data_IF_273218220736
#
_entry.id   IF_273218220736
#
_cell.length_a   1.000
_cell.length_b   1.000
_cell.length_c   1.000
_cell.angle_alpha   90.00
_cell.angle_beta   90.00
_cell.angle_gamma   90.00
#
_symmetry.space_group_name_H-M   'P 1'
#
loop_
_entity.id
_entity.type
_entity.pdbx_description
1 polymer ?
#
# COMPACT_ATOMS: atom_id res chain seq x y z
N UNK A 1 -9.00 -6.06 9.45
CA UNK A 1 -8.06 -5.84 8.30
C UNK A 1 -8.14 -4.35 7.74
N UNK A 2 -7.34 -3.46 8.73
CA UNK A 2 -7.59 -1.68 8.09
C UNK A 2 -6.58 -1.75 6.40
N UNK A 3 -7.17 -0.72 5.88
CA UNK A 3 -6.33 -0.75 4.27
C UNK A 3 -5.67 1.05 4.49
N UNK A 4 -4.98 1.37 3.62
CA UNK A 4 -4.67 2.47 3.03
C UNK A 4 -5.00 3.01 1.75
N UNK A 5 -5.81 4.25 1.18
CA UNK A 5 -6.19 4.82 0.37
C UNK A 5 -4.80 5.38 -0.81
N UNK A 6 -4.39 4.79 -1.70
CA UNK A 6 -3.75 4.83 -2.65
C UNK A 6 -3.81 5.58 -3.84
N UNK A 7 -5.18 6.05 -3.75
CA UNK A 7 -5.67 6.24 -5.19
C UNK A 7 -5.29 7.74 -6.12
N UNK A 8 -4.80 8.96 -5.26
CA UNK A 8 -4.56 9.85 -5.11
C UNK A 8 -2.73 9.59 -5.08
N UNK A 9 -2.21 8.62 -5.22
CA UNK A 9 -0.91 8.28 -4.87
C UNK A 9 -0.07 6.94 -6.00
N UNK A 10 -0.86 6.93 -7.11
CA UNK A 10 -0.74 5.78 -7.51
C UNK A 10 0.42 5.83 -8.57
N UNK A 11 0.90 7.20 -9.06
CA UNK A 11 2.13 7.31 -9.90
C UNK A 11 3.18 7.74 -9.10
N UNK A 12 3.33 7.89 -7.63
CA UNK A 12 4.17 8.02 -6.38
C UNK A 12 4.97 6.41 -6.79
N UNK A 13 3.56 5.99 -6.43
CA UNK A 13 3.85 4.19 -6.02
C UNK A 13 4.30 3.64 -7.09
N UNK A 14 4.23 3.67 -8.28
CA UNK A 14 4.76 3.19 -9.64
C UNK A 14 6.12 3.97 -9.59
N UNK A 15 6.79 5.16 -9.15
CA UNK A 15 7.96 5.13 -8.86
C UNK A 15 8.87 4.68 -7.90
N UNK A 16 8.30 4.89 -6.84
CA UNK A 16 8.71 4.07 -5.66
C UNK A 16 8.84 2.14 -6.28
N UNK A 17 7.64 1.83 -6.69
CA UNK A 17 7.94 0.23 -7.24
C UNK A 17 8.90 0.13 -8.62
N UNK A 18 9.46 1.09 -9.56
CA UNK A 18 10.51 1.71 -10.34
C UNK A 18 12.25 1.15 -9.60
N UNK A 19 11.68 1.61 -8.80
CA UNK A 19 13.25 2.18 -7.70
C UNK A 19 13.66 0.75 -7.19
N UNK A 20 12.88 -0.29 -6.87
CA UNK A 20 13.37 -1.45 -6.33
C UNK A 20 13.36 -2.62 -7.69
N UNK A 21 14.00 -3.68 -7.46
CA UNK A 21 13.95 -4.35 -8.56
C UNK A 21 13.73 -6.19 -8.36
N UNK A 22 13.40 -6.00 -6.99
CA UNK A 22 13.50 -7.12 -5.98
C UNK A 22 11.91 -7.48 -5.21
N UNK A 23 10.64 -6.48 -5.28
CA UNK A 23 9.63 -6.39 -4.53
C UNK A 23 9.02 -5.06 -4.84
N UNK A 24 8.13 -5.27 -4.65
CA UNK A 24 6.60 -4.27 -5.17
C UNK A 24 5.34 -4.37 -4.80
N UNK A 25 4.42 -3.17 -4.35
CA UNK A 25 3.36 -2.88 -3.78
C UNK A 25 2.60 -3.11 -4.89
N UNK A 26 1.38 -3.73 -5.04
CA UNK A 26 0.31 -3.97 -6.00
C UNK A 26 -0.94 -3.84 -5.52
N UNK A 27 -1.26 -2.36 -6.05
CA UNK A 27 -2.59 -2.20 -4.72
C UNK A 27 -3.90 -2.65 -5.61
N UNK A 28 -4.96 -3.27 -4.77
CA UNK A 28 -5.84 -3.82 -5.21
C UNK A 28 -7.51 -3.06 -5.35
N UNK A 29 -8.67 -3.13 -5.94
CA UNK A 29 -9.17 -2.31 -6.11
C UNK A 29 -10.76 -2.76 -4.89
N UNK A 30 -11.00 -1.39 -4.34
CA UNK A 30 -11.80 -1.06 -3.09
C UNK A 30 -13.33 -1.24 -3.56
N UNK A 31 -14.29 -1.50 -2.23
CA UNK A 31 -15.58 -1.47 -2.62
C UNK A 31 -16.22 0.08 -2.77
N UNK A 32 -15.38 0.94 -2.37
CA UNK A 32 -15.93 2.02 -2.69
C UNK A 32 -15.20 2.96 -4.05
N UNK A 33 -14.56 1.96 -4.70
CA UNK A 33 -14.03 2.50 -5.68
C UNK A 33 -12.28 3.06 -5.49
N UNK A 34 -11.93 3.02 -4.48
CA UNK A 34 -10.44 3.60 -4.40
C UNK A 34 -9.48 2.46 -4.73
N UNK A 35 -8.50 2.69 -4.75
CA UNK A 35 -7.15 1.70 -5.06
C UNK A 35 -6.52 1.30 -3.42
N UNK A 36 -6.19 0.33 -3.04
CA UNK A 36 -6.06 -0.22 -1.62
C UNK A 36 -4.81 -1.09 -1.57
N UNK A 37 -4.55 -0.94 -0.24
CA UNK A 37 -2.95 -1.38 0.19
C UNK A 37 -3.34 -1.76 1.81
N UNK A 38 -2.69 -3.45 1.90
CA UNK A 38 -2.98 -3.27 3.44
C UNK A 38 -1.89 -2.35 4.23
N UNK A 39 -3.09 -1.98 5.81
CA UNK A 39 -1.96 -1.87 6.66
C UNK A 39 -1.17 -2.05 7.20
N UNK A 40 -0.96 -3.49 7.20
CA UNK A 40 0.15 -4.72 7.70
C UNK A 40 1.41 -4.47 7.10
N UNK A 41 1.45 -3.83 5.96
CA UNK A 41 2.50 -3.64 5.25
C UNK A 41 3.00 -2.46 5.79
N UNK A 42 2.49 -1.02 6.80
CA UNK A 42 3.58 -0.46 8.07
C UNK A 42 4.12 -1.18 9.33
N UNK A 43 3.84 -2.67 9.47
CA UNK A 43 4.86 -3.56 10.41
C UNK A 43 5.68 -3.98 9.79
N UNK A 44 5.40 -4.78 8.58
CA UNK A 44 6.77 -5.17 7.71
C UNK A 44 7.71 -4.10 6.93
N UNK A 45 7.35 -2.41 7.44
CA UNK A 45 8.17 -1.15 6.60
C UNK A 45 8.17 -0.84 8.12
N UNK A 46 9.74 -1.36 8.73
CA UNK A 46 10.36 -0.94 9.56
C UNK A 46 12.05 -1.21 9.31
N UNK A 47 12.74 -0.48 10.93
CA UNK A 47 14.00 -0.63 10.90
C UNK A 47 14.57 -2.21 10.62
N UNK A 48 15.37 -2.65 9.55
CA UNK A 48 16.15 -3.92 9.63
C UNK A 48 14.79 -5.04 8.94
N UNK A 49 13.72 -4.36 8.07
CA UNK A 49 12.95 -5.26 7.74
C UNK A 49 12.87 -4.39 6.09
N UNK A 50 12.40 -5.75 5.18
CA UNK A 50 12.73 -5.48 4.15
C UNK A 50 11.92 -4.56 3.11
N UNK A 51 11.00 -3.29 3.72
CA UNK A 51 10.25 -2.53 3.27
C UNK A 51 10.43 -0.83 3.87
N UNK A 52 11.90 -0.59 3.93
CA UNK A 52 11.91 0.23 4.93
C UNK A 52 11.69 1.91 4.24
N UNK A 53 12.10 1.66 2.58
CA UNK A 53 11.54 2.96 1.80
C UNK A 53 10.08 2.91 1.42
N UNK A 54 9.72 2.35 1.80
CA UNK A 54 8.11 2.19 1.46
C UNK A 54 7.39 2.68 3.24
N UNK A 55 7.98 2.11 4.02
CA UNK A 55 7.77 3.12 5.29
C UNK A 55 7.09 4.02 5.72
N UNK A 56 7.72 5.03 5.22
CA UNK A 56 7.36 6.53 5.53
C UNK A 56 6.57 7.13 4.29
N UNK A 57 6.53 6.44 3.44
CA UNK A 57 5.97 6.77 2.37
C UNK A 57 4.31 6.38 2.61
N UNK A 58 4.08 5.15 3.05
CA UNK A 58 3.34 4.31 3.83
C UNK A 58 2.40 4.90 5.35
N UNK A 59 2.83 5.32 5.73
CA UNK A 59 2.79 6.29 6.84
C UNK A 59 2.03 7.41 6.99
N UNK A 60 2.24 7.97 5.53
CA UNK A 60 1.20 9.41 5.27
C UNK A 60 -0.25 9.18 4.57
N UNK A 61 -0.22 7.76 4.13
CA UNK A 61 -1.50 7.53 3.46
C UNK A 61 -2.89 7.53 4.61
N UNK A 62 -3.83 8.28 3.48
CA UNK A 62 -5.38 8.17 4.38
C UNK A 62 -5.74 6.89 4.49
N UNK A 63 -6.11 6.37 6.12
CA UNK A 63 -6.74 4.99 6.33
C UNK A 63 -7.97 5.75 5.93
N UNK A 64 -8.75 3.94 5.54
CA UNK A 64 -9.77 3.91 4.77
C UNK A 64 -10.59 2.76 5.49
N UNK A 65 -11.85 2.77 5.39
CA UNK A 65 -13.24 1.74 6.07
C UNK A 65 -13.71 0.79 4.85
N UNK A 66 -12.57 1.66 3.68
CA UNK A 66 -12.75 0.02 2.22
C UNK A 66 -12.14 -0.99 2.22
N UNK A 67 -12.81 -2.10 1.90
CA UNK A 67 -12.00 -3.26 1.78
C UNK A 67 -12.01 -3.89 -0.08
N UNK A 68 -11.43 -4.45 0.11
CA UNK A 68 -10.86 -4.47 -1.33
C UNK A 68 -11.91 -5.89 -1.95
N UNK A 69 -12.28 -5.15 -2.98
CA UNK A 69 -13.34 -5.94 -4.23
C UNK A 69 -13.07 -7.48 -4.48
N UNK A 70 -11.65 -8.19 -4.11
CA UNK A 70 -11.48 -9.35 -3.95
C UNK A 70 -10.91 -9.60 -2.77
N UNK A 71 -11.70 -9.86 -1.52
CA UNK A 71 -11.06 -10.08 -0.23
C UNK A 71 -11.37 -11.98 -0.08
N UNK A 72 -11.28 -13.15 -1.34
CA UNK A 72 -11.36 -14.17 -0.75
C UNK A 72 -10.55 -15.13 -1.97
N UNK A 73 -9.54 -15.68 -0.69
CA UNK A 73 -8.60 -16.46 -1.76
C UNK A 73 -9.10 -17.46 -1.92
#
# INVERSE_FOLDING_TARGET
>A
MNWLDVSQHLDELAALNAAHADRRIQPVPGTGGEMLVGSDLLTDCGPGAYWEDYAEWLAKLPQTDAVPLVADA
#
